data_IF_066064831087
#
_entry.id   IF_066064831087
#
_cell.length_a   1.000
_cell.length_b   1.000
_cell.length_c   1.000
_cell.angle_alpha   90.00
_cell.angle_beta   90.00
_cell.angle_gamma   90.00
#
_symmetry.space_group_name_H-M   'P 1'
#
loop_
_entity.id
_entity.type
_entity.pdbx_description
1 polymer ?
#
# COMPACT_ATOMS: atom_id res chain seq x y z
N UNK A 1 8.00 17.15 -1.95
CA UNK A 1 7.19 16.35 -0.74
C UNK A 1 6.10 15.32 -0.96
N UNK A 2 6.34 13.94 -1.47
CA UNK A 2 5.22 13.33 -2.15
C UNK A 2 4.13 13.36 -1.49
N UNK A 3 3.29 13.44 -1.68
CA UNK A 3 1.78 13.58 -1.36
C UNK A 3 0.72 12.49 -1.96
N UNK A 4 0.48 11.77 -1.32
CA UNK A 4 -0.41 10.54 -1.35
C UNK A 4 -2.07 10.21 -0.82
N UNK A 5 -2.94 10.24 -1.90
CA UNK A 5 -3.98 10.50 -1.56
C UNK A 5 -4.63 9.07 -2.38
N UNK A 6 -5.79 8.95 -0.84
CA UNK A 6 -6.34 7.54 -0.88
C UNK A 6 -7.71 7.70 -1.14
N UNK A 7 -8.18 6.29 -1.47
CA UNK A 7 -9.60 6.15 -2.04
C UNK A 7 -9.95 6.19 -0.01
N UNK A 8 -11.48 6.22 -0.34
CA UNK A 8 -11.90 6.46 1.13
C UNK A 8 -12.05 5.21 1.89
N UNK A 9 -12.39 3.73 1.17
CA UNK A 9 -11.95 2.85 1.86
C UNK A 9 -10.68 2.28 2.47
N UNK A 10 -9.90 3.07 2.59
CA UNK A 10 -8.14 2.67 2.97
C UNK A 10 -7.99 3.96 4.31
N UNK A 11 -9.09 4.61 4.17
CA UNK A 11 -8.79 6.31 4.63
C UNK A 11 -8.65 5.85 6.39
N UNK A 12 -9.24 4.92 6.96
CA UNK A 12 -9.31 4.44 8.19
C UNK A 12 -7.71 3.39 8.52
N UNK A 13 -7.97 2.67 7.24
CA UNK A 13 -6.07 2.08 7.76
C UNK A 13 -5.19 2.62 7.87
N UNK A 14 -4.73 3.98 7.12
CA UNK A 14 -4.07 4.58 7.05
C UNK A 14 -3.85 5.67 7.86
N UNK A 15 -5.58 6.10 8.79
CA UNK A 15 -5.31 7.05 10.03
C UNK A 15 -4.67 5.84 11.28
N UNK A 16 -5.05 4.80 11.44
CA UNK A 16 -4.50 3.86 12.71
C UNK A 16 -3.48 3.65 12.61
N UNK A 17 -2.93 3.60 11.37
CA UNK A 17 -1.60 3.07 10.76
C UNK A 17 -1.56 1.83 10.84
N UNK A 18 -2.65 1.22 10.54
CA UNK A 18 -2.43 -0.61 10.19
C UNK A 18 -2.25 -0.64 8.74
N UNK A 19 -2.16 0.26 7.60
CA UNK A 19 -1.58 0.17 6.21
C UNK A 19 -0.21 1.10 6.54
N UNK A 20 1.15 -0.13 6.18
CA UNK A 20 1.78 0.62 6.35
C UNK A 20 2.33 0.75 5.57
N UNK A 21 2.11 0.32 3.83
CA UNK A 21 2.40 0.84 2.14
C UNK A 21 1.28 1.05 1.67
N UNK A 22 2.10 1.56 0.29
CA UNK A 22 1.39 2.37 -0.41
C UNK A 22 1.81 1.68 -1.75
N UNK A 23 0.82 0.98 -3.09
CA UNK A 23 1.14 0.75 -4.37
C UNK A 23 0.68 2.13 -5.08
N UNK A 24 1.96 2.89 -5.96
CA UNK A 24 1.97 3.64 -6.83
C UNK A 24 2.34 3.46 -8.41
N UNK A 25 1.21 3.90 -9.25
CA UNK A 25 1.93 3.53 -11.16
C UNK A 25 3.33 4.63 -10.82
N UNK A 26 4.02 4.23 -11.80
CA UNK A 26 5.42 4.82 -12.06
C UNK A 26 5.34 6.30 -12.29
N UNK A 27 5.91 7.23 -11.76
CA UNK A 27 6.28 8.36 -11.93
C UNK A 27 7.77 9.08 -12.59
N UNK A 28 7.68 9.68 -13.98
CA UNK A 28 9.30 10.15 -13.82
C UNK A 28 10.11 10.89 -13.19
N UNK A 29 9.32 12.01 -11.88
CA UNK A 29 9.58 12.62 -11.29
C UNK A 29 8.45 12.41 -10.08
N UNK A 30 8.82 13.01 -8.54
CA UNK A 30 8.36 13.59 -7.61
C UNK A 30 7.84 12.10 -7.44
N UNK A 31 8.48 11.25 -7.87
CA UNK A 31 8.09 9.70 -6.50
C UNK A 31 9.16 9.97 -5.37
N UNK A 32 8.44 9.10 -4.37
CA UNK A 32 9.12 8.98 -2.79
C UNK A 32 10.57 8.34 -2.78
N UNK A 33 11.32 9.08 -2.46
CA UNK A 33 12.88 8.07 -1.39
C UNK A 33 12.58 7.53 -0.22
N UNK A 34 13.45 6.75 -0.14
CA UNK A 34 13.99 6.28 1.57
C UNK A 34 14.42 7.83 2.18
N UNK A 35 13.59 8.23 3.42
CA UNK A 35 13.88 9.43 4.06
C UNK A 35 13.07 10.55 3.75
N UNK A 36 12.58 10.67 2.75
CA UNK A 36 11.58 11.76 2.59
C UNK A 36 10.42 11.32 3.74
N UNK A 37 9.67 12.80 4.04
CA UNK A 37 8.50 12.49 4.37
C UNK A 37 7.43 12.64 3.34
N UNK A 38 6.67 11.33 3.68
CA UNK A 38 5.45 11.26 3.44
C UNK A 38 4.19 12.26 3.59
N UNK A 39 3.25 12.39 2.74
CA UNK A 39 1.84 13.32 3.44
C UNK A 39 0.85 12.61 2.82
N UNK A 40 0.20 11.80 3.98
CA UNK A 40 -0.77 11.39 3.42
C UNK A 40 -2.18 12.04 3.40
N UNK A 41 -3.44 11.84 2.49
CA UNK A 41 -4.63 12.50 2.38
C UNK A 41 -5.54 12.00 1.69
N UNK A 42 -6.86 12.42 1.96
CA UNK A 42 -8.02 12.00 1.55
C UNK A 42 -8.58 12.88 0.56
N UNK A 43 -9.05 12.55 -0.93
CA UNK A 43 -9.78 13.65 -1.22
C UNK A 43 -8.87 15.33 -1.68
N UNK A 44 -7.38 14.89 -1.93
CA UNK A 44 -6.89 16.06 -2.31
C UNK A 44 -6.98 16.73 -3.61
N UNK A 45 -7.34 17.83 -3.99
CA UNK A 45 -7.49 18.64 -4.82
C UNK A 45 -9.43 19.01 -4.94
N UNK A 46 -9.82 18.48 -3.82
CA UNK A 46 -11.31 18.61 -3.30
C UNK A 46 -11.21 19.65 -2.06
N UNK A 47 -12.65 19.72 -1.75
CA UNK A 47 -13.14 20.24 -0.59
C UNK A 47 -13.27 19.57 0.54
N UNK A 48 -13.18 18.41 0.33
CA UNK A 48 -13.27 17.36 1.02
C UNK A 48 -11.58 17.20 1.73
N UNK A 49 -10.91 17.75 1.37
CA UNK A 49 -9.28 17.32 1.37
C UNK A 49 -9.03 17.63 2.95
N UNK A 50 -8.41 16.35 3.33
CA UNK A 50 -7.79 16.30 4.59
C UNK A 50 -6.76 15.64 4.53
N UNK A 51 -5.75 15.94 5.93
CA UNK A 51 -4.19 15.00 6.11
C UNK A 51 -4.97 14.17 6.99
N UNK A 52 -4.74 12.84 6.70
CA UNK A 52 -4.52 11.51 7.60
C UNK A 52 -3.56 11.13 8.21
N UNK A 53 -2.39 11.11 7.93
CA UNK A 53 -0.54 10.97 8.65
C UNK A 53 0.37 11.49 7.76
N UNK A 54 1.38 11.77 8.72
CA UNK A 54 3.34 12.00 7.96
C UNK A 54 3.83 10.83 8.22
N UNK A 55 4.45 10.27 7.32
CA UNK A 55 5.29 9.36 7.97
C UNK A 55 6.48 9.16 7.00
N UNK A 56 7.80 8.63 7.63
CA UNK A 56 9.39 8.78 7.00
C UNK A 56 8.56 7.46 5.90
N UNK A 57 8.88 7.45 4.69
CA UNK A 57 9.39 6.34 3.81
C UNK A 57 10.84 5.56 4.19
N UNK A 58 10.61 5.05 4.34
CA UNK A 58 11.56 3.86 4.77
C UNK A 58 12.49 2.70 4.00
N UNK A 59 11.67 2.41 3.24
CA UNK A 59 11.74 2.14 1.81
C UNK A 59 10.94 2.29 0.40
N UNK A 60 11.47 2.10 -0.98
CA UNK A 60 10.70 2.14 -2.07
C UNK A 60 10.76 1.23 -3.10
N UNK A 61 10.43 -0.08 -3.41
CA UNK A 61 10.74 -1.61 -4.48
C UNK A 61 9.98 -1.34 -5.65
N UNK A 62 10.34 -2.31 -6.46
CA UNK A 62 8.92 -2.36 -7.65
C UNK A 62 8.12 -3.49 -7.30
N UNK A 63 6.78 -3.76 -7.56
CA UNK A 63 6.24 -4.35 -7.58
C UNK A 63 5.37 -4.65 -8.94
N UNK A 64 4.95 -6.08 -8.89
CA UNK A 64 4.60 -6.68 -10.31
C UNK A 64 3.32 -7.41 -9.60
N UNK A 65 2.22 -6.86 -10.42
CA UNK A 65 0.84 -7.39 -10.17
C UNK A 65 0.14 -8.34 -11.38
N UNK A 66 -0.33 -9.61 -11.25
CA UNK A 66 -0.61 -9.89 -12.23
C UNK A 66 -2.21 -10.55 -12.47
N UNK A 67 -2.39 -11.41 -12.95
CA UNK A 67 -4.01 -12.17 -12.26
C UNK A 67 -4.06 -13.02 -11.39
N UNK A 68 -2.71 -13.48 -11.22
CA UNK A 68 -2.56 -14.56 -10.15
C UNK A 68 -1.81 -14.79 -9.23
N UNK A 69 -0.54 -13.78 -9.49
CA UNK A 69 0.16 -13.29 -8.67
C UNK A 69 1.02 -12.19 -8.23
N UNK A 70 1.69 -11.77 -6.85
CA UNK A 70 2.15 -10.62 -7.05
C UNK A 70 4.03 -10.98 -6.82
N UNK A 71 5.01 -10.22 -7.30
CA UNK A 71 6.19 -10.17 -7.84
C UNK A 71 6.61 -9.24 -6.40
N UNK A 72 7.87 -9.10 -5.97
CA UNK A 72 8.49 -7.84 -5.30
C UNK A 72 10.07 -8.28 -5.51
N UNK A 73 10.19 -7.21 -6.19
CA UNK A 73 11.75 -6.34 -6.67
C UNK A 73 12.77 -6.13 -5.27
N UNK A 74 13.79 -6.32 -4.91
CA UNK A 74 14.15 -5.70 -3.63
C UNK A 74 14.44 -4.09 -3.38
N UNK A 75 14.61 -3.69 -4.65
CA UNK A 75 14.94 -2.49 -4.91
C UNK A 75 13.76 -1.86 -6.08
N UNK A 76 13.67 0.18 -6.28
CA UNK A 76 13.08 0.25 -7.30
C UNK A 76 14.10 0.26 -8.80
N UNK A 77 13.58 -0.32 -9.43
CA UNK A 77 13.58 -0.98 -10.54
C UNK A 77 14.58 0.85 -11.22
N UNK A 78 15.54 0.73 -12.63
CA UNK A 78 14.96 2.03 -13.99
C UNK A 78 14.10 1.81 -14.82
N UNK A 79 13.56 2.97 -15.44
CA UNK A 79 12.05 2.88 -16.49
C UNK A 79 12.94 2.18 -17.71
N UNK A 80 14.15 1.87 -17.69
CA UNK A 80 15.09 1.02 -18.93
C UNK A 80 14.42 -0.52 -18.21
N UNK A 81 15.13 -0.70 -17.51
CA UNK A 81 14.97 -2.06 -16.48
C UNK A 81 13.20 -2.64 -16.45
N UNK A 82 12.23 -1.74 -15.96
CA UNK A 82 10.83 -2.27 -16.05
C UNK A 82 10.75 -3.38 -17.48
N UNK A 83 10.90 -2.35 -18.49
CA UNK A 83 10.29 -2.46 -20.14
C UNK A 83 11.32 -4.24 -19.70
N UNK A 84 12.70 -4.68 -19.49
CA UNK A 84 13.06 -5.84 -19.65
C UNK A 84 12.32 -6.61 -18.30
N UNK A 85 11.97 -6.44 -17.56
CA UNK A 85 10.96 -7.45 -16.39
C UNK A 85 9.75 -7.58 -17.26
N UNK A 86 9.19 -6.83 -17.92
CA UNK A 86 7.91 -6.61 -18.61
C UNK A 86 7.81 -7.78 -19.91
N UNK A 87 8.94 -7.53 -20.18
CA UNK A 87 9.22 -8.47 -21.79
C UNK A 87 9.91 -9.97 -21.51
N UNK A 88 10.24 -10.32 -20.35
CA UNK A 88 10.28 -11.69 -19.33
C UNK A 88 9.50 -12.16 -18.98
N UNK A 89 8.58 -11.21 -18.29
CA UNK A 89 7.24 -12.11 -17.62
C UNK A 89 6.18 -12.44 -18.61
N UNK A 90 6.13 -11.78 -20.02
CA UNK A 90 5.39 -11.70 -20.96
C UNK A 90 5.83 -13.14 -22.09
N UNK A 91 7.44 -13.40 -21.90
CA UNK A 91 7.67 -14.25 -22.55
C UNK A 91 7.80 -15.52 -21.71
N UNK A 92 7.81 -15.39 -20.40
CA UNK A 92 8.04 -16.78 -19.31
C UNK A 92 7.15 -16.82 -18.30
N UNK A 93 6.03 -16.17 -18.33
CA UNK A 93 5.00 -16.08 -17.47
C UNK A 93 5.42 -15.32 -15.72
N UNK A 94 6.84 -15.24 -15.45
CA UNK A 94 7.36 -14.46 -14.18
C UNK A 94 8.78 -13.19 -14.53
N UNK A 95 8.61 -12.47 -13.70
CA UNK A 95 9.91 -11.71 -13.78
C UNK A 95 11.28 -12.48 -13.61
N UNK A 96 12.18 -11.60 -13.57
CA UNK A 96 13.87 -12.01 -13.78
C UNK A 96 14.49 -11.76 -11.89
N UNK A 97 14.21 -10.89 -11.86
CA UNK A 97 14.29 -10.62 -10.61
C UNK A 97 13.29 -10.41 -9.27
N UNK A 98 12.52 -10.63 -9.59
CA UNK A 98 11.38 -10.70 -8.74
C UNK A 98 11.03 -12.31 -7.87
N UNK A 99 10.61 -12.12 -6.82
CA UNK A 99 10.50 -12.77 -5.79
C UNK A 99 9.00 -12.76 -5.63
N UNK A 100 8.24 -14.04 -6.11
CA UNK A 100 6.92 -14.19 -5.97
C UNK A 100 6.06 -14.61 -4.22
N UNK A 101 5.53 -13.79 -4.01
CA UNK A 101 4.79 -14.17 -2.53
C UNK A 101 4.33 -15.24 -2.78
N UNK A 102 4.66 -15.99 -1.75
CA UNK A 102 3.42 -17.71 -1.58
C UNK A 102 2.14 -17.17 -1.23
N UNK A 103 0.85 -17.90 -0.95
CA UNK A 103 -0.40 -17.80 -0.57
C UNK A 103 -0.33 -17.19 0.82
N UNK A 104 0.56 -16.86 1.67
CA UNK A 104 0.31 -16.69 2.69
C UNK A 104 0.42 -15.43 2.87
N UNK A 105 1.99 -15.33 2.19
CA UNK A 105 2.28 -13.74 1.80
C UNK A 105 1.75 -12.63 1.14
N UNK A 106 0.97 -13.73 0.23
CA UNK A 106 0.29 -12.39 -0.67
C UNK A 106 -0.85 -12.29 -0.14
N UNK A 107 -1.56 -12.83 0.78
CA UNK A 107 -3.20 -12.56 1.85
C UNK A 107 -2.46 -11.68 2.70
N UNK A 108 -1.43 -11.95 3.37
CA UNK A 108 -1.01 -10.80 4.66
C UNK A 108 -0.59 -9.74 4.24
N UNK A 109 0.04 -9.07 2.41
CA UNK A 109 0.41 -8.47 2.11
C UNK A 109 -1.10 -7.31 1.50
N UNK A 110 -1.86 -7.94 0.52
CA UNK A 110 -2.98 -7.72 0.35
C UNK A 110 -3.95 -6.72 1.42
N UNK A 111 -4.09 -8.14 2.65
CA UNK A 111 -4.75 -7.38 3.95
C UNK A 111 -4.04 -5.80 4.52
N UNK A 112 -2.56 -5.88 4.62
CA UNK A 112 -2.34 -4.60 4.96
C UNK A 112 -2.15 -3.74 3.48
N UNK A 113 -2.03 -3.63 2.64
CA UNK A 113 -2.52 -2.58 1.39
C UNK A 113 -3.95 -2.07 1.88
N UNK A 114 -5.19 -2.92 2.74
CA UNK A 114 -5.98 -2.69 3.27
C UNK A 114 -6.98 -2.77 2.13
N UNK A 115 -6.97 -4.40 2.00
CA UNK A 115 -8.23 -5.00 1.32
C UNK A 115 -8.14 -6.09 2.36
N UNK A 116 -9.22 -5.84 3.22
CA UNK A 116 -9.82 -6.64 4.63
C UNK A 116 -11.14 -7.11 4.52
N UNK A 117 -11.20 -8.71 3.71
CA UNK A 117 -12.51 -9.24 4.04
C UNK A 117 -12.99 -9.36 5.38
N UNK A 118 -14.33 -9.52 4.95
CA UNK A 118 -15.37 -8.98 6.60
C UNK A 118 -14.52 -10.37 7.42
N UNK A 119 -14.76 -10.03 9.20
CA UNK A 119 -14.35 -11.00 9.76
C UNK A 119 -12.47 -11.63 9.45
N UNK A 120 -11.55 -10.65 8.82
CA UNK A 120 -10.44 -11.36 8.66
C UNK A 120 -9.54 -10.25 9.99
N UNK A 121 -8.36 -10.78 9.85
CA UNK A 121 -7.10 -10.31 11.25
C UNK A 121 -6.49 -10.14 10.66
N UNK A 122 -5.28 -9.48 11.09
CA UNK A 122 -4.02 -9.32 11.01
C UNK A 122 -3.27 -10.43 11.31
N UNK A 123 -3.47 -11.41 11.72
CA UNK A 123 -3.02 -12.73 11.67
C UNK A 123 -3.65 -14.04 10.90
N UNK A 124 -4.98 -13.53 10.83
CA UNK A 124 -5.55 -14.09 9.80
C UNK A 124 -6.46 -13.37 8.50
N UNK A 125 -5.60 -13.15 7.79
CA UNK A 125 -5.84 -12.43 6.73
C UNK A 125 -6.81 -12.56 5.70
N UNK A 126 -7.29 -13.85 5.67
CA UNK A 126 -8.57 -14.44 5.04
C UNK A 126 -8.09 -14.75 3.64
N UNK A 127 -9.09 -14.11 2.69
CA UNK A 127 -9.26 -14.11 0.82
C UNK A 127 -8.58 -12.68 0.74
N UNK A 128 -7.97 -11.79 1.59
CA UNK A 128 -7.38 -10.46 0.94
C UNK A 128 -7.13 -10.50 -0.20
N UNK A 129 -6.65 -11.41 -0.87
CA UNK A 129 -5.68 -11.71 -2.42
C UNK A 129 -6.38 -11.38 -3.41
N UNK A 130 -8.01 -12.34 -2.97
CA UNK A 130 -8.96 -12.39 -4.02
C UNK A 130 -9.78 -10.92 -4.09
N UNK A 131 -9.74 -10.19 -2.91
CA UNK A 131 -10.45 -8.78 -2.75
C UNK A 131 -10.00 -7.77 -3.65
N UNK A 132 -8.18 -8.12 -3.23
CA UNK A 132 -7.22 -7.26 -4.46
C UNK A 132 -7.37 -7.40 -5.37
N UNK A 133 -7.05 -8.55 -6.07
CA UNK A 133 -7.33 -8.76 -8.05
C UNK A 133 -8.15 -8.43 -8.36
N UNK A 134 -9.24 -8.62 -7.64
CA UNK A 134 -11.10 -8.24 -8.15
C UNK A 134 -11.02 -6.62 -8.07
N UNK A 135 -10.71 -5.85 -7.40
CA UNK A 135 -10.24 -4.06 -7.75
C UNK A 135 -8.64 -4.13 -8.15
N UNK A 136 -8.01 -4.79 -8.77
CA UNK A 136 -7.11 -4.47 -10.14
C UNK A 136 -7.75 -4.86 -10.74
N UNK A 137 -8.09 -5.93 -11.50
CA UNK A 137 -8.68 -6.23 -12.62
C UNK A 137 -10.24 -5.20 -13.10
N UNK A 138 -10.54 -4.84 -12.19
CA UNK A 138 -11.78 -4.03 -12.07
C UNK A 138 -11.30 -2.07 -12.62
N UNK A 139 -8.96 -1.68 -12.30
CA UNK A 139 -9.73 -0.28 -11.99
C UNK A 139 -7.82 -0.25 -12.83
N UNK A 140 -7.32 -0.79 -13.17
CA UNK A 140 -6.11 -1.20 -13.69
C UNK A 140 -5.92 -2.20 -15.14
N UNK A 141 -5.22 -1.79 -15.97
CA UNK A 141 -4.69 -2.89 -16.88
C UNK A 141 -3.68 -4.05 -16.18
N UNK A 142 -3.54 -5.28 -16.41
CA UNK A 142 -2.87 -6.30 -16.18
C UNK A 142 -1.95 -6.68 -17.24
N UNK A 143 -0.68 -6.87 -17.17
CA UNK A 143 0.13 -7.03 -15.61
C UNK A 143 0.35 -5.50 -15.00
N UNK A 144 0.48 -5.40 -13.72
CA UNK A 144 0.97 -3.84 -13.11
C UNK A 144 1.94 -4.35 -12.66
N UNK A 145 2.64 -3.08 -13.60
CA UNK A 145 4.28 -3.11 -12.55
C UNK A 145 4.30 -0.92 -12.25
N UNK A 146 4.55 -1.13 -10.90
CA UNK A 146 4.85 -0.14 -9.87
C UNK A 146 5.62 0.09 -8.70
N UNK A 147 5.55 1.41 -7.82
CA UNK A 147 6.43 1.56 -7.03
C UNK A 147 5.56 1.15 -5.89
N UNK A 148 6.31 0.30 -4.80
CA UNK A 148 6.07 -0.28 -3.40
C UNK A 148 6.80 0.71 -2.78
N UNK A 149 5.65 1.70 -2.29
CA UNK A 149 6.34 2.73 -0.74
C UNK A 149 6.03 2.09 0.46
N UNK A 150 6.68 1.85 0.94
CA UNK A 150 6.86 1.35 2.44
C UNK A 150 7.22 2.59 3.44
N UNK A 151 6.41 2.91 4.43
CA UNK A 151 6.81 3.60 5.83
C UNK A 151 6.43 3.05 7.21
N UNK A 152 7.04 3.23 8.03
CA UNK A 152 6.59 2.74 9.56
C UNK A 152 5.99 4.12 9.94
N UNK A 153 4.70 3.67 11.47
CA UNK A 153 4.40 4.79 12.33
C UNK A 153 5.59 5.54 12.57
N UNK A 154 5.05 6.47 12.27
CA UNK A 154 6.62 7.58 13.73
C UNK A 154 5.65 7.33 14.71
N UNK A 155 7.01 7.66 15.86
CA UNK A 155 6.27 7.60 17.30
C UNK A 155 5.22 8.71 18.05
N UNK A 156 5.72 9.72 16.81
CA UNK A 156 3.68 10.53 16.99
C UNK A 156 3.01 10.39 16.68
N UNK A 157 3.31 9.74 15.51
CA UNK A 157 1.74 8.96 14.67
C UNK A 157 1.45 7.72 15.95
N UNK A 158 1.76 7.63 16.32
CA UNK A 158 1.74 6.22 17.36
C UNK A 158 0.98 6.75 18.97
N UNK A 159 2.16 7.85 19.15
CA UNK A 159 1.12 8.42 20.22
C UNK A 159 -0.01 9.17 20.05
N UNK A 160 -0.35 10.05 18.72
CA UNK A 160 -1.29 10.29 18.36
C UNK A 160 -2.68 9.50 18.10
N UNK A 161 -2.45 8.36 17.53
CA UNK A 161 -3.71 7.19 17.44
C UNK A 161 -3.52 6.35 19.16
N UNK A 162 -3.01 6.10 19.95
CA UNK A 162 -3.12 6.28 21.41
C UNK A 162 -3.88 7.19 22.52
N UNK A 163 -4.06 8.92 21.83
CA UNK A 163 -4.87 9.21 22.59
C UNK A 163 -6.68 9.40 22.15
N UNK A 164 -6.56 8.94 20.99
CA UNK A 164 -7.58 9.46 19.88
C UNK A 164 -8.70 7.88 20.52
N UNK A 165 -7.52 6.49 20.94
CA UNK A 165 -8.50 5.45 21.19
C UNK A 165 -9.14 5.77 22.60
N UNK A 166 -8.41 6.34 23.42
CA UNK A 166 -8.54 6.66 24.90
C UNK A 166 -9.53 7.85 24.69
N UNK A 167 -9.68 8.83 23.83
CA UNK A 167 -11.37 9.35 23.67
C UNK A 167 -12.40 9.14 23.15
N UNK A 168 -12.29 7.68 22.44
CA UNK A 168 -13.61 6.68 22.34
C UNK A 168 -14.00 5.90 23.23
N UNK A 169 -12.96 5.39 24.57
CA UNK A 169 -13.59 5.26 25.85
C UNK A 169 -14.34 5.43 26.81
N UNK A 170 -13.27 7.07 27.14
CA UNK A 170 -14.34 7.84 28.09
C UNK A 170 -15.57 8.50 27.54
N UNK A 171 -16.03 8.87 26.43
CA UNK A 171 -17.55 8.99 26.04
C UNK A 171 -18.16 7.69 25.92
N UNK A 172 -18.02 6.30 26.11
CA UNK A 172 -18.45 5.12 26.47
C UNK A 172 -19.05 4.81 27.52
N UNK A 173 -18.47 5.67 28.81
CA UNK A 173 -18.89 5.61 30.56
C UNK A 173 -19.53 6.71 30.66
N UNK A 174 -19.89 7.74 30.39
CA UNK A 174 -20.72 8.80 30.80
C UNK A 174 -22.25 8.67 30.12
N UNK A 175 -22.90 7.83 29.83
CA UNK A 175 -23.96 7.01 29.86
C UNK A 175 -24.91 6.23 30.56
#
# INVERSE_FOLDING_TARGET
MPAYSFKQRFVPFVEDGSKPHTIRGRRKKGFAKKGDILYHYFGLRTKWCRKLREEICTNVRTIIITATDIYLISYRISDKDVQIEEDHLNAHGKPTNGIRLDDTLRNTFAWHDGFRPEGSTRDQPGDAFNLMIQFWISTHQLPFIGDLIDWLPTEEGLKKAKCISNDKKSNQLAN
#
